data_IF_860298140835
#
_entry.id   IF_860298140835
#
_cell.length_a   1.000
_cell.length_b   1.000
_cell.length_c   1.000
_cell.angle_alpha   90.00
_cell.angle_beta   90.00
_cell.angle_gamma   90.00
#
_symmetry.space_group_name_H-M   'P 1'
#
loop_
_entity.id
_entity.type
_entity.pdbx_description
1 polymer ?
#
# COMPACT_ATOMS: atom_id res chain seq x y z
N UNK A 1 11.18 11.10 -14.54
CA UNK A 1 10.68 9.84 -13.83
C UNK A 1 9.69 9.86 -11.84
N UNK A 2 10.54 10.62 -11.06
CA UNK A 2 9.81 10.66 -10.30
C UNK A 2 9.12 11.76 -10.34
N UNK A 3 9.20 13.32 -10.42
CA UNK A 3 8.38 14.29 -10.84
C UNK A 3 6.88 13.92 -12.65
N UNK A 4 7.41 12.63 -13.14
CA UNK A 4 6.51 12.49 -13.92
C UNK A 4 5.66 11.41 -13.20
N UNK A 5 5.89 10.82 -12.39
CA UNK A 5 5.30 9.75 -11.43
C UNK A 5 4.20 10.54 -10.85
N UNK A 6 4.74 11.80 -9.64
CA UNK A 6 3.91 12.75 -9.47
C UNK A 6 2.55 13.41 -10.22
N UNK A 7 2.96 13.96 -11.37
CA UNK A 7 1.85 14.56 -12.29
C UNK A 7 1.03 13.94 -12.81
N UNK A 8 1.24 12.48 -12.92
CA UNK A 8 0.43 11.35 -13.33
C UNK A 8 -0.70 11.06 -11.94
N UNK A 9 -0.09 11.26 -10.85
CA UNK A 9 -0.88 10.66 -9.18
C UNK A 9 -0.10 11.52 -8.85
N UNK A 10 -0.60 12.36 -7.92
CA UNK A 10 -0.68 13.69 -7.29
C UNK A 10 -0.18 12.77 -5.93
N UNK A 11 -0.28 11.98 -5.44
CA UNK A 11 -0.26 10.95 -4.21
C UNK A 11 1.29 10.65 -3.96
N UNK A 12 1.65 10.27 -5.31
CA UNK A 12 3.39 10.53 -5.38
C UNK A 12 4.42 11.28 -5.45
N UNK A 13 3.84 12.18 -4.33
CA UNK A 13 4.93 13.59 -3.94
C UNK A 13 6.24 12.84 -4.08
N UNK A 14 7.58 14.18 -4.00
CA UNK A 14 8.86 13.42 -4.52
C UNK A 14 8.93 12.58 -2.71
N UNK A 15 8.73 13.14 -1.55
CA UNK A 15 9.09 12.71 -0.41
C UNK A 15 8.20 11.20 -0.06
N UNK A 16 7.08 10.50 -0.39
CA UNK A 16 6.53 9.23 -0.62
C UNK A 16 7.17 8.41 -1.57
N UNK A 17 7.54 9.02 -3.08
CA UNK A 17 8.50 8.32 -3.88
C UNK A 17 10.23 8.29 -3.65
N UNK A 18 10.40 8.63 -2.66
CA UNK A 18 12.00 8.72 -2.04
C UNK A 18 11.91 7.75 -0.59
N UNK A 19 10.99 8.03 0.09
CA UNK A 19 10.79 7.06 1.03
C UNK A 19 10.60 5.36 0.28
N UNK A 20 9.75 4.96 -0.33
CA UNK A 20 9.96 3.76 -1.52
C UNK A 20 10.90 3.68 -1.91
N UNK A 21 11.68 4.33 -2.64
CA UNK A 21 12.94 3.84 -3.18
C UNK A 21 13.82 3.59 -1.85
N UNK A 22 14.09 4.48 -1.19
CA UNK A 22 14.94 4.25 0.16
C UNK A 22 14.84 3.10 0.98
N UNK A 23 13.42 2.81 0.99
CA UNK A 23 12.64 1.07 1.55
C UNK A 23 13.63 0.34 0.74
N UNK A 24 12.91 0.18 -0.72
CA UNK A 24 13.22 -0.57 -1.62
C UNK A 24 15.07 -1.18 -1.55
N UNK A 25 15.93 0.26 -1.04
CA UNK A 25 17.39 -0.13 -1.93
C UNK A 25 17.82 -0.62 -0.58
N UNK A 26 17.25 -0.66 0.59
CA UNK A 26 17.39 -1.75 2.15
C UNK A 26 17.06 -2.95 1.74
N UNK A 27 15.98 -3.18 1.48
CA UNK A 27 15.65 -4.69 1.14
C UNK A 27 16.31 -5.21 -0.08
N UNK A 28 17.14 -4.26 -0.95
CA UNK A 28 17.72 -4.96 -2.33
C UNK A 28 18.89 -5.21 -2.39
N UNK A 29 19.53 -5.73 -0.82
CA UNK A 29 21.11 -5.82 -0.79
C UNK A 29 21.79 -7.55 -0.99
N UNK A 30 22.77 -7.46 -1.26
CA UNK A 30 23.10 -8.87 -1.82
C UNK A 30 22.36 -9.84 -0.02
N UNK A 31 22.76 -9.32 0.96
CA UNK A 31 22.74 -9.98 2.51
C UNK A 31 21.24 -9.82 2.88
N UNK A 32 20.20 -9.19 2.36
CA UNK A 32 18.91 -9.38 2.76
C UNK A 32 18.33 -10.12 1.30
N UNK A 33 18.76 -9.77 0.50
CA UNK A 33 18.51 -11.10 -0.56
C UNK A 33 18.57 -12.80 -0.84
N UNK A 34 19.66 -12.81 -0.44
CA UNK A 34 20.19 -14.23 0.09
C UNK A 34 19.39 -14.80 1.38
N UNK A 35 19.39 -13.80 2.63
CA UNK A 35 18.34 -14.36 3.71
C UNK A 35 17.15 -14.48 3.27
N UNK A 36 16.58 -14.06 1.96
CA UNK A 36 15.28 -14.30 1.53
C UNK A 36 14.81 -15.58 0.78
N UNK A 37 16.12 -15.81 -0.01
CA UNK A 37 16.06 -16.63 -1.06
C UNK A 37 16.28 -17.95 -0.32
N UNK A 38 17.32 -17.97 0.42
CA UNK A 38 17.63 -18.87 1.27
C UNK A 38 17.08 -20.35 1.96
N UNK A 39 15.84 -19.85 2.18
CA UNK A 39 14.40 -20.57 2.77
C UNK A 39 13.62 -20.95 1.54
N UNK A 40 14.24 -21.15 0.42
CA UNK A 40 13.21 -21.53 -0.75
C UNK A 40 14.14 -22.16 -1.81
N UNK A 41 13.37 -24.01 -1.90
CA UNK A 41 14.40 -24.66 -2.71
C UNK A 41 13.62 -24.71 -4.08
N UNK A 42 14.69 -24.64 -4.98
CA UNK A 42 14.48 -23.84 -6.69
C UNK A 42 14.43 -25.21 -7.19
N UNK A 43 13.48 -25.41 -8.01
CA UNK A 43 13.71 -26.85 -8.47
C UNK A 43 13.35 -26.44 -10.05
N UNK A 44 14.65 -27.33 -10.61
CA UNK A 44 14.71 -26.65 -12.05
C UNK A 44 13.46 -26.93 -12.54
N UNK A 45 12.54 -26.20 -13.43
CA UNK A 45 11.39 -26.28 -14.25
C UNK A 45 11.21 -25.64 -14.96
N UNK A 46 10.37 -25.90 -16.04
CA UNK A 46 10.03 -25.14 -16.93
C UNK A 46 9.23 -23.76 -16.86
N UNK A 47 10.11 -22.69 -17.36
CA UNK A 47 9.91 -20.85 -17.41
C UNK A 47 8.35 -21.42 -17.57
N UNK A 48 7.49 -21.24 -16.87
CA UNK A 48 6.14 -20.16 -17.08
C UNK A 48 5.97 -19.18 -17.10
N UNK A 49 4.82 -18.95 -17.72
CA UNK A 49 4.30 -17.42 -17.48
C UNK A 49 3.40 -17.04 -16.92
N UNK A 50 3.80 -16.19 -15.67
CA UNK A 50 3.12 -15.57 -14.87
C UNK A 50 2.50 -14.20 -15.22
N UNK A 51 1.16 -14.02 -15.20
CA UNK A 51 0.06 -13.03 -15.10
C UNK A 51 0.46 -12.24 -13.82
N UNK A 52 0.48 -10.99 -14.17
CA UNK A 52 0.85 -9.62 -12.62
C UNK A 52 -0.29 -8.42 -13.21
N UNK A 53 -1.10 -8.29 -12.15
CA UNK A 53 -1.71 -7.13 -12.16
C UNK A 53 -1.42 -6.33 -10.89
N UNK A 54 -0.94 -5.49 -10.95
CA UNK A 54 -0.29 -4.51 -9.82
C UNK A 54 -1.34 -2.98 -9.97
N UNK A 55 -1.12 -3.08 -8.48
CA UNK A 55 -1.72 -1.90 -8.03
C UNK A 55 -0.97 -0.70 -7.86
N UNK A 56 -2.11 0.60 -7.44
CA UNK A 56 -0.60 1.90 -7.85
C UNK A 56 -1.04 2.79 -7.04
N UNK A 57 -1.76 2.26 -5.92
CA UNK A 57 -1.91 2.68 -4.25
C UNK A 57 -0.88 3.89 -3.94
N UNK A 58 0.34 3.08 -3.72
CA UNK A 58 1.34 3.91 -3.40
C UNK A 58 2.89 3.23 -4.16
N UNK A 59 3.49 4.56 -3.92
CA UNK A 59 4.55 4.17 -5.42
C UNK A 59 5.40 2.61 -5.18
N UNK A 60 5.81 2.16 -6.34
CA UNK A 60 5.88 0.64 -6.49
C UNK A 60 5.47 -0.55 -5.82
N UNK A 61 4.42 -0.55 -5.76
CA UNK A 61 3.10 -1.54 -4.57
C UNK A 61 3.14 -2.60 -5.27
N UNK A 62 3.75 -3.07 -6.98
CA UNK A 62 3.74 -4.12 -7.46
C UNK A 62 5.40 -4.62 -7.61
N UNK A 63 6.28 -3.94 -7.01
CA UNK A 63 8.04 -4.41 -7.18
C UNK A 63 8.04 -5.83 -7.00
N UNK A 64 7.24 -6.27 -5.63
CA UNK A 64 7.69 -7.58 -5.08
C UNK A 64 7.12 -8.31 -5.74
N UNK A 65 5.98 -8.33 -6.56
CA UNK A 65 5.84 -9.53 -7.44
C UNK A 65 6.56 -9.66 -8.53
N UNK A 66 7.09 -8.93 -8.91
CA UNK A 66 7.71 -8.36 -10.18
C UNK A 66 8.91 -9.16 -9.91
N UNK A 67 9.95 -8.82 -8.87
CA UNK A 67 11.05 -9.74 -8.17
C UNK A 67 10.80 -11.10 -8.02
N UNK A 68 9.69 -10.82 -7.56
CA UNK A 68 9.41 -12.98 -6.99
C UNK A 68 9.40 -13.53 -8.31
N UNK A 69 8.40 -13.44 -9.16
CA UNK A 69 8.83 -13.90 -10.29
C UNK A 69 9.80 -14.37 -10.75
N UNK A 70 10.78 -12.88 -11.13
CA UNK A 70 12.21 -13.11 -11.42
C UNK A 70 13.26 -14.39 -11.22
N UNK A 71 12.60 -14.13 -9.97
CA UNK A 71 13.78 -14.92 -8.51
C UNK A 71 13.24 -15.81 -8.73
N UNK A 72 11.82 -16.69 -9.23
CA UNK A 72 11.74 -18.02 -8.98
C UNK A 72 11.65 -18.31 -10.68
N UNK A 73 12.45 -17.71 -11.14
CA UNK A 73 13.31 -18.60 -12.47
C UNK A 73 11.80 -18.53 -13.68
N UNK A 74 10.46 -17.57 -13.64
CA UNK A 74 9.24 -17.66 -13.95
C UNK A 74 9.42 -16.33 -15.15
N UNK A 75 8.89 -16.69 -16.62
CA UNK A 75 8.34 -15.03 -17.42
C UNK A 75 7.39 -14.25 -16.27
N UNK A 76 7.09 -12.97 -16.29
CA UNK A 76 6.35 -12.76 -16.08
C UNK A 76 5.56 -11.18 -17.33
N UNK A 77 3.95 -11.40 -17.45
CA UNK A 77 3.92 -10.51 -17.88
C UNK A 77 2.62 -9.58 -17.18
N UNK A 78 2.92 -8.23 -17.31
CA UNK A 78 2.77 -7.57 -16.57
C UNK A 78 1.68 -5.97 -17.04
N UNK A 79 0.60 -6.17 -16.16
CA UNK A 79 -0.66 -5.46 -16.29
C UNK A 79 -0.38 -4.17 -15.30
N UNK A 80 0.61 -3.40 -15.21
CA UNK A 80 0.48 -2.19 -13.95
C UNK A 80 -0.32 -1.29 -13.76
N UNK A 81 -0.84 -0.60 -13.09
CA UNK A 81 -1.71 0.61 -12.77
C UNK A 81 -1.45 1.56 -13.32
N UNK A 82 -2.65 2.21 -14.15
CA UNK A 82 -2.40 3.61 -14.92
C UNK A 82 -1.62 4.47 -13.53
N UNK A 83 -1.57 4.42 -12.37
CA UNK A 83 -1.36 5.38 -11.50
C UNK A 83 0.34 5.49 -11.18
N UNK A 84 1.00 4.07 -11.50
CA UNK A 84 2.04 3.67 -11.22
C UNK A 84 3.19 2.54 -12.37
N UNK A 85 2.33 2.86 -13.36
CA UNK A 85 3.14 2.68 -14.51
C UNK A 85 4.47 2.88 -14.70
N UNK A 86 5.03 4.24 -14.57
CA UNK A 86 6.06 5.11 -15.12
C UNK A 86 7.25 4.33 -14.10
N UNK A 87 6.90 4.53 -12.44
CA UNK A 87 8.23 3.95 -11.80
C UNK A 87 8.46 2.52 -12.13
N UNK A 88 7.33 1.38 -12.13
CA UNK A 88 7.76 -0.37 -12.23
C UNK A 88 8.08 -0.41 -13.62
N UNK A 89 8.09 0.37 -14.34
CA UNK A 89 9.18 0.77 -16.02
C UNK A 89 10.13 0.74 -16.20
N UNK A 90 10.55 2.26 -14.89
CA UNK A 90 12.09 2.59 -14.78
C UNK A 90 12.85 1.05 -14.13
N UNK A 91 11.51 0.91 -13.45
CA UNK A 91 12.70 -0.39 -12.46
C UNK A 91 13.16 -1.83 -13.15
N UNK A 92 11.88 -1.67 -14.53
CA UNK A 92 12.11 -3.19 -15.41
C UNK A 92 12.79 -2.88 -16.11
N UNK A 93 13.28 -1.53 -16.89
CA UNK A 93 14.65 -0.82 -17.07
C UNK A 93 15.62 -1.12 -16.78
N UNK A 94 15.83 -0.72 -15.85
CA UNK A 94 17.11 -1.09 -15.06
C UNK A 94 17.21 -2.07 -14.58
N UNK A 95 16.64 -3.09 -14.93
CA UNK A 95 16.87 -4.56 -14.43
C UNK A 95 17.21 -5.35 -15.57
N UNK A 96 16.55 -4.56 -17.15
CA UNK A 96 16.97 -5.52 -18.02
C UNK A 96 18.68 -4.93 -18.32
N UNK A 97 19.16 -2.98 -18.19
CA UNK A 97 20.39 -2.77 -18.07
C UNK A 97 21.38 -3.90 -17.31
N UNK A 98 20.98 -4.47 -16.55
CA UNK A 98 21.93 -4.97 -15.97
C UNK A 98 22.34 -6.49 -15.88
N UNK A 99 21.04 -7.16 -16.48
CA UNK A 99 21.17 -8.11 -17.55
C UNK A 99 20.05 -8.17 -18.30
N UNK A 100 20.45 -8.53 -19.46
CA UNK A 100 19.56 -9.08 -21.49
C UNK A 100 18.71 -9.98 -21.04
N UNK A 101 18.80 -11.09 -19.91
CA UNK A 101 17.91 -12.04 -19.63
C UNK A 101 16.21 -11.51 -18.89
N UNK A 102 17.01 -10.59 -18.06
CA UNK A 102 15.39 -10.39 -17.73
C UNK A 102 14.90 -9.42 -18.95
N UNK A 103 14.94 -8.90 -19.83
CA UNK A 103 14.32 -8.31 -20.98
C UNK A 103 13.47 -9.18 -22.11
N UNK A 104 13.82 -10.63 -21.76
CA UNK A 104 13.36 -11.85 -22.70
C UNK A 104 12.05 -11.68 -21.72
N UNK A 105 12.31 -12.12 -20.46
CA UNK A 105 11.55 -12.84 -19.50
C UNK A 105 10.61 -11.64 -18.81
N UNK A 106 10.41 -10.30 -19.16
CA UNK A 106 9.45 -9.45 -18.72
C UNK A 106 8.96 -8.93 -19.88
N UNK A 107 7.48 -8.85 -20.09
CA UNK A 107 6.67 -8.44 -20.88
C UNK A 107 5.55 -7.72 -20.27
N UNK A 108 5.43 -7.07 -21.51
CA UNK A 108 3.96 -5.72 -20.95
C UNK A 108 2.39 -5.95 -21.72
N UNK A 109 1.40 -6.25 -20.52
CA UNK A 109 0.52 -6.37 -21.47
C UNK A 109 -0.28 -5.22 -22.01
N UNK A 110 -0.81 -5.60 -23.32
CA UNK A 110 -1.13 -4.43 -23.87
C UNK A 110 -3.16 -4.93 -23.89
N UNK A 111 -3.43 -4.25 -22.54
CA UNK A 111 -4.99 -4.75 -22.12
C UNK A 111 -5.28 -5.62 -21.59
N UNK A 112 -6.02 -6.69 -21.68
CA UNK A 112 -6.06 -7.98 -21.31
C UNK A 112 -5.11 -8.69 -20.94
N UNK A 113 -4.59 -9.45 -19.64
CA UNK A 113 -3.90 -10.58 -19.57
C UNK A 113 -4.47 -11.83 -20.76
N UNK A 114 -2.99 -12.23 -21.63
CA UNK A 114 -3.55 -13.45 -21.98
C UNK A 114 -2.13 -14.41 -21.92
N UNK A 115 -2.17 -15.24 -22.04
CA UNK A 115 -1.27 -16.70 -21.91
C UNK A 115 -0.09 -16.71 -21.12
N UNK A 116 -0.96 -16.63 -20.10
CA UNK A 116 -0.20 -16.93 -18.71
C UNK A 116 -0.61 -18.14 -18.46
N UNK A 117 0.19 -19.44 -17.66
CA UNK A 117 0.20 -20.32 -16.46
C UNK A 117 -0.72 -20.11 -15.26
N UNK A 118 -0.25 -19.01 -15.07
CA UNK A 118 -0.79 -18.41 -13.43
C UNK A 118 -1.10 -17.10 -13.51
N UNK A 119 -1.69 -16.56 -12.14
CA UNK A 119 -1.63 -15.05 -11.93
C UNK A 119 -1.42 -14.27 -10.85
N UNK A 120 -0.88 -13.34 -10.38
CA UNK A 120 -1.20 -12.98 -9.42
C UNK A 120 -1.46 -11.52 -9.08
N UNK A 121 -2.75 -11.24 -8.65
CA UNK A 121 -3.66 -10.39 -9.01
C UNK A 121 -3.87 -9.39 -7.37
N UNK A 122 -3.59 -7.85 -8.15
CA UNK A 122 -4.14 -7.09 -6.21
C UNK A 122 -4.63 -6.20 -7.14
N UNK A 123 -5.76 -5.62 -6.34
CA UNK A 123 -6.52 -4.69 -6.25
C UNK A 123 -7.49 -4.25 -5.36
N UNK A 124 -8.88 -3.48 -5.59
CA UNK A 124 -9.54 -3.20 -4.42
C UNK A 124 -10.51 -4.62 -4.22
N UNK A 125 -11.56 -4.25 -2.78
CA UNK A 125 -12.43 -5.50 -3.10
C UNK A 125 -13.40 -5.57 -4.07
N UNK A 126 -13.68 -4.64 -4.30
CA UNK A 126 -14.49 -4.42 -5.33
C UNK A 126 -13.84 -5.29 -6.85
N UNK A 127 -12.74 -5.26 -7.09
CA UNK A 127 -12.20 -5.63 -8.23
C UNK A 127 -11.58 -7.05 -8.02
N UNK A 128 -11.54 -7.68 -6.58
CA UNK A 128 -10.79 -9.23 -6.60
C UNK A 128 -12.16 -9.99 -6.31
N UNK A 129 -13.20 -9.47 -6.36
CA UNK A 129 -14.44 -10.41 -7.15
C UNK A 129 -14.38 -11.31 -8.18
N UNK A 130 -13.79 -9.93 -9.14
CA UNK A 130 -14.09 -10.32 -10.79
C UNK A 130 -12.63 -10.73 -10.98
N UNK A 131 -11.98 -10.59 -10.36
CA UNK A 131 -10.58 -11.44 -10.14
C UNK A 131 -10.74 -12.55 -9.91
N UNK A 132 -11.44 -13.15 -9.14
CA UNK A 132 -11.63 -14.80 -8.61
C UNK A 132 -12.35 -15.44 -9.43
N UNK A 133 -13.81 -15.04 -10.28
CA UNK A 133 -14.37 -15.29 -10.88
C UNK A 133 -13.49 -15.11 -12.67
N UNK A 134 -12.82 -14.33 -12.79
CA UNK A 134 -12.06 -14.45 -13.88
C UNK A 134 -10.49 -15.22 -14.18
N UNK A 135 -9.91 -15.59 -13.24
CA UNK A 135 -8.92 -16.34 -12.82
C UNK A 135 -8.96 -17.25 -12.35
N UNK A 136 -10.11 -17.79 -11.28
CA UNK A 136 -10.27 -19.56 -11.16
C UNK A 136 -9.80 -20.69 -11.94
N UNK A 137 -9.96 -20.43 -13.19
CA UNK A 137 -9.26 -22.11 -14.22
C UNK A 137 -7.32 -21.82 -14.00
N UNK A 138 -6.78 -21.10 -13.44
CA UNK A 138 -5.35 -21.31 -13.09
C UNK A 138 -5.27 -21.19 -11.81
N UNK A 139 -3.98 -21.36 -11.44
CA UNK A 139 -3.19 -21.19 -10.08
C UNK A 139 -3.44 -19.50 -10.10
N UNK A 140 -3.88 -19.02 -8.89
CA UNK A 140 -3.70 -17.61 -9.00
C UNK A 140 -3.81 -17.59 -7.28
N UNK A 141 -3.05 -16.52 -7.29
CA UNK A 141 -2.46 -15.53 -5.62
C UNK A 141 -3.72 -13.88 -5.97
N UNK A 142 -4.45 -14.10 -5.22
CA UNK A 142 -5.54 -12.85 -5.35
C UNK A 142 -5.83 -12.26 -4.07
N UNK A 143 -5.03 -10.99 -3.86
CA UNK A 143 -5.05 -9.85 -2.87
C UNK A 143 -5.70 -8.96 -2.49
N UNK A 144 -6.93 -8.58 -1.83
CA UNK A 144 -7.72 -8.05 -1.07
C UNK A 144 -7.33 -6.85 -0.40
N UNK A 145 -8.08 -5.90 -0.35
CA UNK A 145 -7.78 -4.93 0.70
C UNK A 145 -7.32 -5.28 1.85
N UNK A 146 -6.50 -4.71 2.96
CA UNK A 146 -6.33 -4.84 4.56
C UNK A 146 -6.30 -3.75 5.12
N UNK A 147 -6.25 -3.83 6.43
CA UNK A 147 -6.55 -2.93 6.99
C UNK A 147 -5.51 -3.07 8.44
N UNK A 148 -4.90 -2.07 8.51
CA UNK A 148 -3.53 -2.07 9.69
C UNK A 148 -4.84 -1.59 11.57
N UNK A 149 -4.34 -2.64 12.26
CA UNK A 149 -5.25 -2.29 13.13
C UNK A 149 -4.21 -1.54 14.32
N UNK A 150 -4.63 -0.28 15.37
CA UNK A 150 -3.49 -0.45 16.39
C UNK A 150 -4.68 -0.43 17.76
N UNK A 151 -4.33 -1.64 19.04
CA UNK A 151 -4.75 -1.64 19.85
C UNK A 151 -3.30 -0.72 21.08
N UNK A 152 -3.90 0.42 21.67
CA UNK A 152 -3.58 1.22 22.35
C UNK A 152 -3.85 0.75 23.95
N UNK A 153 -3.09 0.77 25.17
CA UNK A 153 -2.98 0.23 26.27
C UNK A 153 -3.36 1.54 27.09
N UNK A 154 -2.63 3.16 26.91
CA UNK A 154 -3.12 3.44 27.55
C UNK A 154 -1.35 4.31 27.73
N UNK A 155 -0.65 3.43 28.00
CA UNK A 155 0.21 3.68 28.72
C UNK A 155 2.04 3.76 27.31
N UNK A 156 1.52 3.67 26.49
CA UNK A 156 2.24 4.78 25.28
C UNK A 156 2.90 5.87 25.35
N UNK A 157 4.44 5.52 25.69
CA UNK A 157 4.80 7.38 25.32
C UNK A 157 5.33 7.98 24.20
N UNK A 158 5.35 9.59 24.09
CA UNK A 158 5.09 10.20 23.35
C UNK A 158 5.78 9.79 21.66
N UNK A 159 6.93 8.87 21.76
CA UNK A 159 7.59 8.14 20.64
C UNK A 159 6.89 7.14 20.12
N UNK A 160 5.81 6.47 20.74
CA UNK A 160 5.19 5.18 20.31
C UNK A 160 4.03 5.63 19.40
N UNK A 161 3.56 7.12 20.01
CA UNK A 161 2.30 7.48 19.42
C UNK A 161 2.42 7.99 17.76
N UNK A 162 4.07 8.80 18.01
CA UNK A 162 4.48 9.70 16.84
C UNK A 162 4.71 8.28 15.82
N UNK A 163 4.88 7.00 16.15
CA UNK A 163 5.79 6.30 15.44
C UNK A 163 4.54 5.62 14.86
N UNK A 164 3.15 5.51 15.53
CA UNK A 164 1.63 5.11 15.46
C UNK A 164 1.32 6.17 13.80
N UNK A 165 1.93 7.49 14.39
CA UNK A 165 1.19 8.23 13.49
C UNK A 165 1.69 8.18 12.07
N UNK A 166 3.06 7.78 12.47
CA UNK A 166 3.72 7.34 10.88
C UNK A 166 2.78 6.22 10.28
N UNK A 167 2.32 5.16 11.13
CA UNK A 167 1.94 4.02 10.44
C UNK A 167 0.23 4.29 10.08
N UNK A 168 -0.73 5.13 10.86
CA UNK A 168 -1.77 6.07 9.90
C UNK A 168 -1.48 6.86 8.83
N UNK A 169 -0.42 7.85 8.26
CA UNK A 169 -0.17 9.20 7.64
C UNK A 169 0.59 8.50 6.73
N UNK A 170 1.77 7.53 6.92
CA UNK A 170 2.47 7.25 5.38
C UNK A 170 1.97 7.07 4.35
N UNK A 171 2.14 7.68 3.03
CA UNK A 171 1.31 7.24 1.91
C UNK A 171 0.17 8.17 2.04
N UNK A 172 -0.19 8.90 2.95
CA UNK A 172 -1.43 9.14 3.00
C UNK A 172 -2.69 8.68 4.08
N UNK A 173 -2.09 7.36 4.26
CA UNK A 173 -3.16 6.36 4.51
C UNK A 173 -3.44 5.70 3.63
N UNK A 174 -3.07 5.46 2.18
CA UNK A 174 -3.58 4.39 1.20
C UNK A 174 -3.02 3.11 1.23
N UNK A 175 -1.88 2.99 1.74
CA UNK A 175 -1.51 1.75 2.09
C UNK A 175 -2.55 0.79 2.40
N UNK A 176 -2.39 -0.70 2.39
CA UNK A 176 -3.08 -1.83 2.51
C UNK A 176 -2.62 -2.00 3.88
N UNK A 177 -1.64 -1.43 4.84
CA UNK A 177 -0.75 -1.96 5.96
C UNK A 177 -0.63 -0.42 6.87
N UNK A 178 -1.49 0.59 6.46
CA UNK A 178 -1.73 1.59 7.31
C UNK A 178 -2.75 1.49 7.91
N UNK A 179 -2.55 1.92 9.02
CA UNK A 179 -3.82 1.89 10.63
C UNK A 179 -4.81 2.79 10.23
N UNK A 180 -6.35 2.10 9.73
CA UNK A 180 -7.46 2.53 9.93
C UNK A 180 -8.13 2.36 11.02
N UNK A 181 -7.80 1.79 12.08
CA UNK A 181 -8.48 1.59 13.69
C UNK A 181 -7.80 1.75 14.70
N UNK A 182 -7.93 2.37 15.40
CA UNK A 182 -7.14 1.91 16.89
C UNK A 182 -7.98 1.63 18.18
N UNK A 183 -8.24 0.80 18.69
CA UNK A 183 -8.94 0.62 20.18
C UNK A 183 -7.98 1.07 21.19
N UNK A 184 -8.86 1.67 22.33
CA UNK A 184 -8.57 2.22 23.45
C UNK A 184 -9.27 2.14 24.36
N UNK A 185 -9.09 2.31 25.59
CA UNK A 185 -9.78 2.25 26.63
C UNK A 185 -10.63 2.38 27.19
N UNK A 186 -11.90 2.31 27.64
CA UNK A 186 -12.63 3.38 28.11
C UNK A 186 -12.31 4.30 28.94
N UNK A 187 -11.38 4.60 29.71
CA UNK A 187 -10.81 5.81 30.30
C UNK A 187 -9.64 6.68 29.71
N UNK A 188 -9.26 6.50 28.68
CA UNK A 188 -8.44 6.55 27.27
C UNK A 188 -8.23 8.23 27.18
N UNK A 189 -7.50 8.95 27.84
CA UNK A 189 -7.44 10.21 26.92
C UNK A 189 -7.05 10.56 25.57
N UNK A 190 -7.97 11.07 24.50
CA UNK A 190 -7.31 11.59 23.39
C UNK A 190 -6.79 12.48 23.10
N UNK A 191 -6.64 13.22 23.84
CA UNK A 191 -5.48 14.44 23.75
C UNK A 191 -4.32 13.87 23.87
N UNK A 192 -4.12 12.90 24.52
CA UNK A 192 -2.59 12.36 24.60
C UNK A 192 -2.05 11.71 22.94
N UNK A 193 -2.99 11.19 22.56
CA UNK A 193 -2.90 10.65 21.07
C UNK A 193 -2.84 11.53 20.30
N UNK A 194 -3.80 12.65 20.07
CA UNK A 194 -3.74 13.86 19.46
C UNK A 194 -2.29 14.60 19.34
N UNK A 195 -1.88 14.89 20.06
CA UNK A 195 -0.28 15.06 21.02
C UNK A 195 0.63 14.61 20.18
N UNK A 196 0.36 13.45 20.49
CA UNK A 196 1.42 12.16 19.58
C UNK A 196 1.64 12.39 18.38
N UNK A 197 0.49 12.84 17.37
CA UNK A 197 0.40 12.19 15.90
C UNK A 197 0.15 14.23 15.37
N UNK A 198 0.67 14.91 16.60
CA UNK A 198 0.42 16.89 15.84
C UNK A 198 2.07 16.93 15.23
N UNK A 199 2.82 16.52 14.95
CA UNK A 199 4.10 16.66 13.75
C UNK A 199 3.63 16.43 12.76
N UNK A 200 2.23 15.36 12.36
CA UNK A 200 1.96 15.30 10.89
C UNK A 200 0.95 16.12 10.24
N UNK A 201 0.54 17.12 11.25
CA UNK A 201 -0.24 18.16 10.59
C UNK A 201 -0.14 18.50 9.10
N UNK A 202 0.76 18.78 9.24
CA UNK A 202 1.17 19.47 7.70
C UNK A 202 0.95 18.59 5.98
N UNK A 203 0.34 17.32 6.49
CA UNK A 203 -0.21 16.63 5.49
C UNK A 203 -1.52 16.66 5.21
N UNK A 204 -1.89 18.15 5.56
CA UNK A 204 -3.30 19.12 5.58
C UNK A 204 -2.76 19.95 4.20
N UNK A 205 -1.62 20.26 4.09
CA UNK A 205 -0.64 21.20 2.81
C UNK A 205 -1.69 20.61 1.64
N UNK A 206 -1.47 19.35 1.32
CA UNK A 206 -1.37 18.42 0.15
C UNK A 206 -3.22 18.44 0.00
N UNK A 207 -3.00 19.17 -1.33
CA UNK A 207 -4.48 19.67 -1.54
C UNK A 207 -5.54 18.29 -1.53
N UNK A 208 -5.01 17.18 -2.03
CA UNK A 208 -6.23 15.69 -2.31
C UNK A 208 -6.42 15.13 -1.03
N UNK A 209 -5.67 15.29 -0.21
CA UNK A 209 -5.99 15.26 1.01
C UNK A 209 -6.40 15.93 1.94
N UNK A 210 -6.49 17.27 2.06
CA UNK A 210 -7.67 18.12 2.45
C UNK A 210 -9.31 18.32 1.55
N UNK A 211 -8.97 18.04 0.40
CA UNK A 211 -10.09 17.90 -0.21
C UNK A 211 -10.84 16.45 0.76
N UNK A 212 -10.67 15.56 1.01
CA UNK A 212 -10.78 14.57 1.56
C UNK A 212 -11.30 14.57 3.26
N UNK A 213 -10.43 15.09 3.61
CA UNK A 213 -10.73 15.42 4.92
C UNK A 213 -12.22 16.63 5.19
N UNK A 214 -12.13 17.57 4.10
CA UNK A 214 -13.50 18.48 4.16
C UNK A 214 -14.91 17.86 3.86
N UNK A 215 -14.27 16.84 2.73
CA UNK A 215 -15.66 15.84 2.21
C UNK A 215 -16.26 15.28 3.69
N UNK A 216 -15.19 14.13 4.43
CA UNK A 216 -15.65 13.55 4.89
C UNK A 216 -15.95 14.01 6.14
N UNK A 217 -15.55 15.35 6.65
CA UNK A 217 -15.95 16.08 7.65
C UNK A 217 -17.34 16.58 7.31
N UNK A 218 -18.24 16.81 6.19
CA UNK A 218 -19.22 17.34 5.55
C UNK A 218 -20.16 16.59 5.87
N UNK A 219 -19.36 15.02 5.42
CA UNK A 219 -20.54 13.94 5.12
C UNK A 219 -20.96 13.60 6.48
N UNK A 220 -20.06 12.98 7.48
CA UNK A 220 -20.21 13.26 9.19
C UNK A 220 -21.14 14.05 10.05
N UNK A 221 -20.85 15.25 10.10
CA UNK A 221 -21.76 16.15 10.47
C UNK A 221 -23.07 15.97 9.62
N UNK A 222 -23.42 16.13 8.33
CA UNK A 222 -24.62 15.77 7.58
C UNK A 222 -25.30 14.44 8.40
N UNK A 223 -24.55 13.57 8.59
CA UNK A 223 -25.02 12.17 9.43
C UNK A 223 -25.35 12.42 10.74
N UNK A 224 -25.00 13.57 11.45
CA UNK A 224 -24.72 14.16 13.15
C UNK A 224 -24.44 12.75 13.22
N UNK A 225 -23.15 12.73 13.16
CA UNK A 225 -22.14 11.44 13.54
C UNK A 225 -21.49 12.10 14.62
N UNK A 226 -20.91 12.20 15.57
CA UNK A 226 -19.76 11.96 16.71
C UNK A 226 -18.58 12.03 15.94
N UNK A 227 -18.20 13.30 16.00
CA UNK A 227 -16.58 13.29 15.45
C UNK A 227 -15.88 14.17 16.46
N UNK A 228 -14.37 13.85 16.56
CA UNK A 228 -13.59 14.57 17.28
C UNK A 228 -12.13 14.61 16.14
N UNK A 229 -11.98 16.08 16.16
CA UNK A 229 -10.82 16.53 15.08
C UNK A 229 -9.73 16.98 15.69
N UNK A 230 -8.70 17.34 14.82
CA UNK A 230 -7.58 18.06 15.10
C UNK A 230 -6.93 18.90 14.61
N UNK A 231 -7.78 19.49 12.96
CA UNK A 231 -7.37 20.22 12.22
C UNK A 231 -6.83 19.43 10.65
N UNK A 232 -6.20 18.14 11.26
CA UNK A 232 -6.04 16.96 9.80
C UNK A 232 -6.12 15.58 9.84
N UNK A 233 -6.87 15.38 11.11
CA UNK A 233 -7.88 14.11 11.20
C UNK A 233 -8.99 13.81 11.79
N UNK A 234 -9.54 13.75 11.00
CA UNK A 234 -11.30 13.03 11.71
C UNK A 234 -11.30 11.53 12.61
N UNK A 235 -11.73 11.72 13.66
CA UNK A 235 -11.69 10.64 14.40
C UNK A 235 -13.11 10.27 15.00
N UNK A 236 -13.50 8.87 14.58
CA UNK A 236 -15.10 8.50 14.90
C UNK A 236 -15.40 7.15 15.06
N UNK A 237 -16.25 7.62 15.96
CA UNK A 237 -16.62 6.04 16.81
C UNK A 237 -17.28 4.89 16.01
N UNK A 238 -16.34 3.80 15.37
CA UNK A 238 -17.31 2.86 14.52
C UNK A 238 -16.59 1.31 15.09
N UNK A 239 -17.72 0.57 14.39
CA UNK A 239 -17.31 -1.07 14.45
C UNK A 239 -16.26 -1.42 13.31
N UNK A 240 -16.53 -0.35 12.20
CA UNK A 240 -15.92 -0.66 11.00
C UNK A 240 -14.37 -0.67 10.89
N UNK A 241 -13.26 -1.43 10.32
CA UNK A 241 -12.07 -1.79 9.99
C UNK A 241 -11.49 -0.29 9.07
N UNK A 242 -12.63 -0.28 8.55
CA UNK A 242 -11.90 0.61 7.46
C UNK A 242 -12.44 1.82 7.87
N UNK A 243 -11.58 3.27 7.69
CA UNK A 243 -11.87 4.53 7.95
C UNK A 243 -11.66 5.01 6.73
N UNK A 244 -12.50 5.93 6.33
CA UNK A 244 -12.34 6.69 4.56
C UNK A 244 -11.02 7.63 4.99
N UNK A 245 -10.54 8.21 4.08
CA UNK A 245 -9.18 9.06 3.95
C UNK A 245 -9.34 10.18 4.57
N UNK A 246 -8.20 10.55 5.27
CA UNK A 246 -8.13 11.79 6.55
C UNK A 246 -9.08 11.30 7.70
N UNK A 247 -9.68 9.93 7.73
CA UNK A 247 -10.14 10.01 9.19
C UNK A 247 -9.77 8.21 9.56
N UNK A 248 -9.85 8.44 11.42
CA UNK A 248 -9.66 6.86 11.58
C UNK A 248 -10.35 6.78 12.67
N UNK A 249 -11.00 5.26 12.56
CA UNK A 249 -11.84 4.92 13.03
C UNK A 249 -11.06 4.56 14.99
N UNK A 250 -11.99 4.63 15.96
CA UNK A 250 -12.37 4.17 16.97
C UNK A 250 -12.46 3.54 17.38
N UNK A 251 -12.96 2.31 18.63
CA UNK A 251 -13.38 1.48 19.20
C UNK A 251 -12.86 2.17 20.98
N UNK A 252 -13.91 1.66 22.17
CA UNK A 252 -13.29 1.49 22.70
C UNK A 252 -13.50 0.19 23.77
N UNK A 253 -12.29 -0.12 24.65
CA UNK A 253 -12.59 -1.74 25.43
C UNK A 253 -12.13 -1.93 26.24
N UNK A 254 -12.80 -3.01 26.72
CA UNK A 254 -12.61 -3.32 28.55
C UNK A 254 -11.64 -3.73 28.58
N UNK A 255 -10.77 -3.57 29.76
CA UNK A 255 -9.66 -4.44 29.86
C UNK A 255 -9.57 -5.66 30.82
#
# INVERSE_FOLDING_TARGET
>A
MIKEAEKLNPWFTEDQTHHALSSWSKELTHEQLSKWTDSYHYVDSDKKSVGVVMAGNIPLVGLHDLISVLLSGHNIIIRPSSDDHVLIRMVAAILSSLDNGYSERIRWADGKLKDFHAIIATGSNNTSRYFEHYFSKVPNVIRKNRNGIAILTGEEGENELSALGKDIFQYFGLGCRNVSKIYIPEDYDIDKFFGGIYSFNKIIEHNKYANNFDYYRSVFLLNADKILENGFLLLKESGDLASPMASLHYERYQA
#
